data_IF_269316545571
#
_entry.id   IF_269316545571
#
_cell.length_a   1.000
_cell.length_b   1.000
_cell.length_c   1.000
_cell.angle_alpha   90.00
_cell.angle_beta   90.00
_cell.angle_gamma   90.00
#
_symmetry.space_group_name_H-M   'P 1'
#
loop_
_entity.id
_entity.type
_entity.pdbx_description
1 polymer ?
#
# COMPACT_ATOMS: atom_id res chain seq x y z
N UNK A 1 -10.43 -12.65 4.28
CA UNK A 1 -10.29 -14.44 3.45
C UNK A 1 -10.75 -15.22 3.28
N UNK A 2 -10.33 -15.65 1.64
CA UNK A 2 -11.45 -16.24 0.70
C UNK A 2 -11.33 -17.76 1.40
N UNK A 3 -12.69 -17.65 1.65
CA UNK A 3 -12.88 -19.15 2.37
C UNK A 3 -12.87 -20.19 0.57
N UNK A 4 -12.52 -21.15 1.12
CA UNK A 4 -12.37 -22.23 -0.43
C UNK A 4 -12.68 -23.91 0.23
N UNK A 5 -13.20 -24.62 -0.72
CA UNK A 5 -13.30 -25.75 -0.51
C UNK A 5 -12.69 -27.05 -1.28
N UNK A 6 -12.49 -28.52 -1.06
CA UNK A 6 -12.11 -29.28 -2.18
C UNK A 6 -13.20 -29.74 -1.91
N UNK A 7 -13.75 -30.72 -3.33
CA UNK A 7 -15.00 -32.08 -3.54
C UNK A 7 -14.17 -33.07 -4.63
N UNK A 8 -14.20 -34.04 -4.32
CA UNK A 8 -13.96 -35.20 -5.39
C UNK A 8 -15.19 -35.34 -6.29
N UNK A 9 -14.72 -35.44 -7.58
CA UNK A 9 -15.40 -35.53 -8.98
C UNK A 9 -14.49 -37.19 -9.44
N UNK A 10 -15.20 -37.97 -9.44
CA UNK A 10 -14.48 -39.39 -10.80
C UNK A 10 -13.61 -39.64 -9.51
N UNK A 11 -11.93 -39.90 -9.98
CA UNK A 11 -10.69 -40.10 -9.77
C UNK A 11 -10.37 -38.97 -8.94
N UNK A 12 -10.23 -37.96 -9.24
CA UNK A 12 -9.32 -36.72 -8.97
C UNK A 12 -10.55 -35.76 -7.69
N UNK A 13 -9.48 -35.04 -6.51
CA UNK A 13 -9.72 -33.92 -6.12
C UNK A 13 -10.03 -32.22 -6.88
N UNK A 14 -11.02 -31.62 -6.51
CA UNK A 14 -11.20 -30.15 -7.35
C UNK A 14 -10.94 -29.08 -6.25
N UNK A 15 -10.58 -28.30 -6.32
CA UNK A 15 -10.45 -27.17 -5.24
C UNK A 15 -11.18 -25.86 -5.79
N UNK A 16 -11.90 -25.08 -5.05
CA UNK A 16 -13.31 -24.31 -4.94
C UNK A 16 -12.91 -23.37 -4.70
N UNK A 17 -12.87 -21.62 -4.80
CA UNK A 17 -13.15 -20.70 -4.13
C UNK A 17 -13.71 -19.71 -5.10
N UNK A 18 -14.14 -18.40 -3.93
CA UNK A 18 -14.79 -17.31 -4.33
C UNK A 18 -13.82 -16.20 -4.42
N UNK A 19 -13.86 -15.85 -5.57
CA UNK A 19 -13.24 -14.21 -6.13
C UNK A 19 -14.29 -13.57 -6.18
N UNK A 20 -14.25 -11.64 -5.91
CA UNK A 20 -14.78 -10.73 -6.18
C UNK A 20 -14.21 -10.34 -7.50
N UNK A 21 -15.19 -10.02 -8.53
CA UNK A 21 -14.89 -9.67 -9.71
C UNK A 21 -15.19 -7.95 -9.67
N UNK A 22 -14.38 -7.32 -10.78
CA UNK A 22 -14.41 -5.82 -10.98
C UNK A 22 -15.69 -4.92 -10.32
N UNK A 23 -16.63 -6.18 -10.62
CA UNK A 23 -17.82 -5.47 -9.86
C UNK A 23 -18.21 -5.42 -8.55
N UNK A 24 -17.56 -6.14 -7.95
CA UNK A 24 -17.64 -6.46 -6.75
C UNK A 24 -18.70 -7.98 -6.09
N UNK A 25 -19.10 -8.56 -7.35
CA UNK A 25 -19.51 -9.65 -7.89
C UNK A 25 -18.78 -11.35 -7.19
N UNK A 26 -19.60 -12.22 -6.08
CA UNK A 26 -18.58 -13.24 -6.03
C UNK A 26 -18.68 -14.27 -6.93
N UNK A 27 -17.98 -14.64 -7.92
CA UNK A 27 -17.59 -15.45 -8.80
C UNK A 27 -16.69 -17.29 -8.25
N UNK A 28 -17.72 -18.03 -8.36
CA UNK A 28 -17.11 -19.32 -7.91
C UNK A 28 -15.72 -19.52 -9.33
N UNK A 29 -13.98 -19.76 -8.55
CA UNK A 29 -13.47 -20.19 -9.30
C UNK A 29 -13.32 -22.19 -8.98
N UNK A 30 -13.24 -22.91 -9.81
CA UNK A 30 -13.21 -24.08 -9.59
C UNK A 30 -11.97 -24.37 -10.40
N UNK A 31 -10.96 -25.57 -9.60
CA UNK A 31 -9.45 -25.99 -10.26
C UNK A 31 -9.88 -27.30 -10.09
N UNK A 32 -9.29 -28.28 -11.20
CA UNK A 32 -8.70 -29.89 -11.06
C UNK A 32 -7.46 -30.37 -10.39
N UNK A 33 -7.35 -30.28 -9.21
CA UNK A 33 -6.61 -30.95 -8.01
C UNK A 33 -5.40 -32.24 -8.60
N UNK A 34 -5.32 -32.80 -7.81
CA UNK A 34 -4.93 -34.43 -7.87
C UNK A 34 -5.85 -35.80 -7.05
N UNK A 35 -5.24 -36.51 -7.16
CA UNK A 35 -6.07 -38.16 -6.82
C UNK A 35 -6.04 -38.13 -5.40
N UNK A 36 -5.25 -36.98 -4.75
CA UNK A 36 -4.72 -37.10 -3.33
C UNK A 36 -5.52 -35.71 -2.10
N UNK A 37 -6.78 -35.77 -1.70
CA UNK A 37 -7.22 -34.92 -1.18
C UNK A 37 -6.05 -33.62 -0.25
N UNK A 38 -5.26 -34.13 0.19
CA UNK A 38 -4.26 -33.29 1.09
C UNK A 38 -3.59 -32.26 -0.30
N UNK A 39 -2.97 -32.75 -1.32
CA UNK A 39 -2.42 -32.06 -1.72
C UNK A 39 -3.41 -31.33 -2.91
N UNK A 40 -4.49 -31.46 -3.16
CA UNK A 40 -5.27 -30.59 -3.58
C UNK A 40 -5.62 -29.57 -2.62
N UNK A 41 -5.84 -29.70 -1.40
CA UNK A 41 -5.91 -28.46 -0.21
C UNK A 41 -4.81 -27.65 -0.12
N UNK A 42 -3.88 -28.13 -0.15
CA UNK A 42 -2.36 -27.83 -0.45
C UNK A 42 -2.36 -26.24 -1.39
N UNK A 43 -2.59 -26.94 -2.54
CA UNK A 43 -2.98 -26.52 -4.12
C UNK A 43 -4.29 -25.24 -3.94
N UNK A 44 -4.96 -25.30 -2.96
CA UNK A 44 -6.50 -24.32 -2.87
C UNK A 44 -5.82 -23.75 -2.07
N UNK A 45 -4.85 -23.55 -0.76
CA UNK A 45 -4.34 -22.61 -0.08
C UNK A 45 -3.61 -21.86 -0.40
N UNK A 46 -2.43 -22.14 -1.49
CA UNK A 46 -1.82 -21.22 -2.33
C UNK A 46 -2.40 -20.31 -3.71
N UNK A 47 -3.44 -20.94 -4.04
CA UNK A 47 -4.59 -20.36 -4.66
C UNK A 47 -5.32 -19.29 -4.40
N UNK A 48 -5.60 -19.09 -3.11
CA UNK A 48 -6.08 -18.63 -2.55
C UNK A 48 -5.24 -17.35 -1.74
N UNK A 49 -4.28 -17.85 -1.35
CA UNK A 49 -2.82 -16.53 -0.78
C UNK A 49 -2.21 -16.15 -2.79
N UNK A 50 -2.29 -16.56 -3.40
CA UNK A 50 -2.07 -16.10 -4.17
C UNK A 50 -3.22 -14.80 -5.08
N UNK A 51 -4.58 -14.81 -4.92
CA UNK A 51 -5.26 -14.55 -5.72
C UNK A 51 -5.38 -13.10 -4.36
N UNK A 52 -5.19 -13.79 -3.00
CA UNK A 52 -5.66 -12.58 -2.05
C UNK A 52 -4.11 -11.36 -2.30
N UNK A 53 -2.62 -11.75 -2.67
CA UNK A 53 -1.57 -11.40 -2.81
C UNK A 53 -1.72 -10.56 -4.25
N UNK A 54 -2.87 -10.93 -5.54
CA UNK A 54 -2.71 -10.24 -6.53
C UNK A 54 -4.26 -9.26 -6.29
N UNK A 55 -5.17 -9.48 -5.47
CA UNK A 55 -6.30 -8.48 -5.16
C UNK A 55 -5.14 -7.21 -4.34
N UNK A 56 -4.28 -7.32 -3.84
CA UNK A 56 -3.57 -6.34 -3.18
C UNK A 56 -3.08 -5.27 -4.00
N UNK A 57 -2.14 -6.29 -5.56
CA UNK A 57 -1.53 -5.84 -6.58
C UNK A 57 -2.61 -4.87 -6.85
N UNK A 58 -3.98 -5.27 -7.38
CA UNK A 58 -4.98 -4.39 -8.48
C UNK A 58 -5.45 -3.75 -8.10
N UNK A 59 -5.40 -3.83 -6.23
CA UNK A 59 -6.23 -2.27 -5.74
C UNK A 59 -4.92 -0.98 -5.77
N UNK A 60 -3.96 -1.35 -5.65
CA UNK A 60 -3.00 -0.83 -5.39
C UNK A 60 -2.15 0.23 -6.48
N UNK A 61 -2.90 -0.51 -7.90
CA UNK A 61 -1.71 -0.39 -9.20
C UNK A 61 -2.10 1.32 -9.34
N UNK A 62 -3.21 1.91 -9.04
CA UNK A 62 -3.41 3.03 -9.29
C UNK A 62 -3.23 4.18 -7.84
N UNK A 63 -2.99 3.67 -6.93
CA UNK A 63 -3.04 4.59 -5.60
C UNK A 63 -1.31 5.20 -6.01
N UNK A 64 -1.89 6.31 -5.55
CA UNK A 64 -0.84 7.78 -5.42
C UNK A 64 -0.02 7.43 -3.89
N UNK A 65 1.04 8.17 -3.89
CA UNK A 65 1.63 8.57 -2.48
C UNK A 65 0.63 9.03 -1.97
N UNK A 66 -0.14 10.28 -2.75
CA UNK A 66 -0.75 10.90 -2.60
C UNK A 66 -2.07 10.64 -1.60
N UNK A 67 -2.42 9.19 -2.49
CA UNK A 67 -3.91 9.23 -1.78
C UNK A 67 -3.79 8.21 -0.67
N UNK A 68 -2.50 7.84 -0.51
CA UNK A 68 -2.15 6.82 0.92
C UNK A 68 -1.91 7.84 1.92
N UNK A 69 -1.52 8.89 1.48
CA UNK A 69 -1.51 9.79 2.34
C UNK A 69 -2.55 10.22 2.88
N UNK A 70 -3.52 10.35 2.12
CA UNK A 70 -5.14 11.12 2.33
C UNK A 70 -5.47 9.99 3.32
N UNK A 71 -5.77 8.87 2.71
CA UNK A 71 -6.66 7.22 3.29
C UNK A 71 -5.56 7.47 5.17
N UNK A 72 -4.29 7.54 5.29
CA UNK A 72 -3.62 7.67 6.53
C UNK A 72 -4.26 8.72 6.99
N UNK A 73 -4.31 9.63 6.92
CA UNK A 73 -4.73 11.31 7.53
C UNK A 73 -6.44 10.85 7.94
N UNK A 74 -7.47 9.82 7.47
CA UNK A 74 -8.64 9.94 7.40
C UNK A 74 -8.53 8.65 8.82
N UNK A 75 -7.92 7.67 8.61
CA UNK A 75 -8.22 6.62 9.11
C UNK A 75 -7.31 5.85 10.08
N UNK A 76 -5.96 6.68 10.46
CA UNK A 76 -5.17 6.60 11.70
C UNK A 76 -5.02 8.21 12.02
N UNK A 77 -4.64 8.95 11.21
CA UNK A 77 -4.46 9.91 12.04
C UNK A 77 -5.10 10.80 12.56
N UNK A 78 -6.49 11.02 11.84
CA UNK A 78 -7.65 11.64 12.81
C UNK A 78 -8.37 11.15 13.95
N UNK A 79 -8.66 9.89 13.66
CA UNK A 79 -9.02 9.00 14.75
C UNK A 79 -8.00 8.70 15.65
N UNK A 80 -6.71 8.75 16.10
CA UNK A 80 -6.18 8.85 17.00
C UNK A 80 -6.11 9.62 17.99
N UNK A 81 -4.86 9.10 18.95
CA UNK A 81 -5.11 10.20 20.62
C UNK A 81 -4.05 11.21 20.27
N UNK A 82 -3.97 12.43 19.13
CA UNK A 82 -3.10 12.77 19.04
C UNK A 82 -3.99 14.31 19.30
N UNK A 83 -2.67 15.18 19.70
CA UNK A 83 -3.57 16.83 20.16
C UNK A 83 -3.94 17.18 18.75
N UNK A 84 -4.96 18.17 18.47
CA UNK A 84 -5.17 18.54 17.29
C UNK A 84 -4.50 19.48 16.66
N UNK A 85 -3.06 19.80 17.50
CA UNK A 85 -2.15 20.68 17.01
C UNK A 85 -1.37 19.92 16.44
N UNK A 86 -1.30 18.84 16.55
CA UNK A 86 -0.21 17.79 16.36
C UNK A 86 -1.04 17.49 14.78
N UNK A 87 -2.20 16.70 14.61
CA UNK A 87 -2.93 16.65 14.03
C UNK A 87 -3.30 17.53 12.54
N UNK A 88 -3.05 18.54 13.03
CA UNK A 88 -3.22 19.63 11.93
C UNK A 88 -1.71 20.10 10.87
N UNK A 89 -0.72 19.96 11.96
CA UNK A 89 0.84 20.06 11.66
C UNK A 89 0.89 18.71 10.28
N UNK A 90 0.62 17.73 10.97
CA UNK A 90 0.69 16.30 9.91
C UNK A 90 -0.11 16.70 8.81
N UNK A 91 -1.15 16.81 8.43
CA UNK A 91 -2.05 17.49 7.80
C UNK A 91 -1.70 18.70 6.81
N UNK A 92 -1.18 19.14 7.08
CA UNK A 92 -0.64 20.38 7.14
C UNK A 92 0.80 19.82 5.79
N UNK A 93 1.54 19.11 6.53
CA UNK A 93 2.66 18.57 5.93
C UNK A 93 2.22 17.36 4.44
N UNK A 94 1.27 16.64 5.26
CA UNK A 94 0.71 15.96 4.05
C UNK A 94 0.08 16.66 2.76
N UNK A 95 -0.23 17.74 2.93
CA UNK A 95 -0.30 18.81 1.46
C UNK A 95 0.23 19.16 0.68
N UNK A 96 1.47 19.67 1.74
CA UNK A 96 2.66 20.11 1.09
C UNK A 96 3.39 18.39 0.32
N UNK A 97 3.34 17.57 0.50
CA UNK A 97 4.35 16.60 0.31
C UNK A 97 3.38 16.05 -1.05
N UNK A 98 1.71 16.40 -1.06
CA UNK A 98 1.25 15.92 -2.32
C UNK A 98 1.38 17.09 -3.53
N UNK A 99 1.94 18.10 -3.23
CA UNK A 99 2.09 19.05 -4.45
C UNK A 99 3.65 18.66 -4.69
N UNK A 100 4.56 17.96 -4.38
CA UNK A 100 5.92 17.29 -4.78
C UNK A 100 5.75 16.30 -5.75
N UNK A 101 6.33 16.43 -6.76
CA UNK A 101 6.46 15.16 -7.89
C UNK A 101 6.40 13.63 -7.36
N UNK A 102 7.09 13.52 -5.91
CA UNK A 102 6.70 12.01 -4.53
C UNK A 102 5.05 11.94 -4.65
N UNK A 103 4.66 12.91 -4.46
CA UNK A 103 2.93 12.45 -3.94
C UNK A 103 2.33 12.03 -4.96
N UNK A 104 2.43 12.72 -6.37
CA UNK A 104 2.10 12.18 -7.54
C UNK A 104 2.44 10.80 -8.35
N UNK A 105 3.44 10.23 -7.24
CA UNK A 105 4.50 9.00 -8.12
C UNK A 105 3.21 7.76 -7.66
N UNK A 106 3.09 6.78 -8.21
CA UNK A 106 2.19 5.45 -7.96
C UNK A 106 2.99 5.13 -6.55
N UNK A 107 2.51 4.26 -5.80
CA UNK A 107 2.34 3.90 -4.22
C UNK A 107 3.66 3.06 -4.83
N UNK A 108 3.22 1.65 -5.83
CA UNK A 108 4.10 0.35 -6.05
C UNK A 108 5.33 1.11 -6.94
N UNK A 109 5.63 1.83 -7.04
CA UNK A 109 6.72 2.25 -8.18
C UNK A 109 7.46 2.79 -7.03
N UNK A 110 7.96 2.80 -5.56
CA UNK A 110 8.11 4.14 -4.79
C UNK A 110 9.11 2.93 -4.02
N UNK A 111 10.43 3.91 -4.93
CA UNK A 111 11.58 3.10 -4.02
C UNK A 111 12.52 4.06 -2.75
N UNK A 112 12.97 3.75 -1.96
CA UNK A 112 14.05 3.90 -1.02
C UNK A 112 14.34 5.26 -1.64
N UNK A 113 15.30 4.87 -3.16
CA UNK A 113 16.14 6.04 -3.81
C UNK A 113 15.34 7.03 -3.86
N UNK A 114 14.26 6.56 -4.08
CA UNK A 114 12.80 7.87 -4.67
C UNK A 114 12.76 8.82 -2.97
N UNK A 115 12.41 8.58 -1.99
CA UNK A 115 12.44 8.78 -0.81
C UNK A 115 13.75 9.65 -0.49
N UNK A 116 14.98 9.24 -0.53
CA UNK A 116 16.37 9.94 -0.47
C UNK A 116 16.35 11.20 -0.97
N UNK A 117 16.09 10.96 -2.14
CA UNK A 117 15.97 11.93 -3.40
C UNK A 117 15.29 13.42 -3.26
N UNK A 118 14.13 12.95 -2.53
CA UNK A 118 12.88 14.24 -1.76
C UNK A 118 13.63 14.03 -0.37
N UNK A 119 13.84 13.52 0.17
CA UNK A 119 14.69 13.94 1.50
C UNK A 119 15.98 14.95 1.14
N UNK A 120 16.58 15.21 0.05
CA UNK A 120 17.95 15.07 0.13
C UNK A 120 17.82 16.81 -0.63
N UNK A 121 16.40 16.33 -1.92
CA UNK A 121 15.65 18.04 -2.06
C UNK A 121 15.58 18.71 -1.16
N UNK A 122 14.66 18.50 0.03
CA UNK A 122 14.21 18.93 1.02
C UNK A 122 15.54 19.53 1.95
N UNK A 123 16.14 18.94 2.07
CA UNK A 123 17.72 19.30 2.81
C UNK A 123 18.39 20.08 2.29
N UNK A 124 18.55 20.27 0.91
CA UNK A 124 19.75 21.26 0.03
C UNK A 124 18.81 22.16 -0.58
N UNK A 125 17.82 22.09 -0.90
CA UNK A 125 17.07 22.86 -1.50
C UNK A 125 17.27 22.53 -3.44
N UNK A 126 16.40 22.96 -4.09
CA UNK A 126 17.36 22.44 -5.72
C UNK A 126 16.17 22.93 -6.32
N UNK A 127 15.64 22.99 -7.80
CA UNK A 127 14.71 23.61 -9.31
C UNK A 127 13.53 22.38 -8.58
N UNK A 128 12.49 23.04 -8.86
CA UNK A 128 11.36 22.69 -9.17
C UNK A 128 10.87 22.32 -10.37
N UNK A 129 10.00 21.06 -10.83
CA UNK A 129 9.08 20.87 -11.99
C UNK A 129 9.19 22.09 -13.12
N UNK A 130 8.38 22.86 -11.78
CA UNK A 130 8.09 24.61 -12.41
C UNK A 130 8.92 25.39 -12.85
N UNK A 131 9.95 24.82 -12.14
CA UNK A 131 11.17 26.21 -12.59
C UNK A 131 11.84 27.06 -11.95
N UNK A 132 10.77 27.23 -10.12
CA UNK A 132 11.16 27.51 -9.15
C UNK A 132 12.30 27.10 -8.90
N UNK A 133 12.77 27.80 -7.60
CA UNK A 133 13.93 27.40 -6.65
C UNK A 133 13.25 26.82 -5.51
N UNK A 134 13.60 25.94 -4.51
CA UNK A 134 13.18 25.61 -3.29
C UNK A 134 14.45 25.88 -2.57
N UNK A 135 14.19 26.62 -1.36
CA UNK A 135 15.49 26.72 -0.66
C UNK A 135 15.19 25.22 0.82
N UNK A 136 16.44 25.26 1.16
CA UNK A 136 16.79 24.71 2.34
C UNK A 136 15.81 24.70 3.48
N UNK A 137 15.29 23.81 3.57
CA UNK A 137 14.18 22.99 5.05
C UNK A 137 14.76 23.25 6.28
N UNK A 138 14.44 23.73 7.19
CA UNK A 138 14.52 23.83 8.71
C UNK A 138 14.94 22.08 9.26
N UNK A 139 15.63 21.90 10.06
CA UNK A 139 16.12 20.84 10.74
C UNK A 139 14.72 19.95 10.93
N UNK A 140 13.90 21.10 11.87
CA UNK A 140 12.10 20.74 12.42
C UNK A 140 11.55 20.34 11.73
N UNK A 141 11.29 20.89 10.35
CA UNK A 141 10.54 20.81 9.15
C UNK A 141 10.66 19.19 8.45
N UNK A 142 12.31 18.95 8.48
CA UNK A 142 12.68 17.47 8.01
C UNK A 142 12.43 16.77 8.94
N UNK A 143 12.31 16.42 10.14
CA UNK A 143 11.99 15.42 11.02
C UNK A 143 10.26 15.30 11.04
N UNK A 144 9.71 15.99 10.58
CA UNK A 144 8.13 16.73 10.33
C UNK A 144 7.78 15.22 9.52
N UNK A 145 8.79 15.76 8.52
CA UNK A 145 8.28 15.24 6.82
C UNK A 145 9.11 14.00 6.94
N UNK A 146 10.04 13.57 7.85
CA UNK A 146 10.27 12.05 7.77
C UNK A 146 9.08 10.92 8.59
N UNK A 147 8.92 11.54 9.71
CA UNK A 147 8.25 11.36 10.54
C UNK A 147 6.37 11.10 9.57
N UNK A 148 6.03 11.65 9.11
CA UNK A 148 4.57 11.46 8.40
C UNK A 148 4.96 10.45 7.51
N UNK A 149 5.83 10.56 6.53
CA UNK A 149 6.29 9.26 5.49
C UNK A 149 6.66 7.91 6.23
N UNK A 150 7.43 8.15 7.08
CA UNK A 150 7.49 6.62 8.24
C UNK A 150 6.45 6.28 8.69
N UNK A 151 5.52 7.13 8.97
CA UNK A 151 4.05 6.37 9.54
C UNK A 151 2.80 6.21 8.65
N UNK A 152 2.86 7.20 7.27
CA UNK A 152 1.84 6.60 6.68
C UNK A 152 2.56 4.89 5.73
N UNK A 153 3.80 5.19 5.60
CA UNK A 153 4.03 3.85 4.72
C UNK A 153 4.29 2.92 5.59
N UNK A 154 4.42 2.49 6.98
CA UNK A 154 4.04 2.08 7.84
C UNK A 154 2.42 1.31 8.32
N UNK A 155 1.43 2.11 7.47
CA UNK A 155 0.31 2.30 7.74
C UNK A 155 0.05 1.12 6.24
N UNK A 156 0.60 1.78 4.95
CA UNK A 156 0.30 1.03 4.18
C UNK A 156 0.96 -0.31 3.67
N UNK A 157 2.01 -0.96 4.83
CA UNK A 157 1.98 -1.99 4.89
C UNK A 157 1.07 -2.45 5.80
N UNK A 158 0.87 -2.08 6.65
CA UNK A 158 -0.14 -2.56 7.80
C UNK A 158 -0.75 -1.59 8.65
N UNK A 159 -2.16 -1.54 8.71
CA UNK A 159 -2.94 -2.54 8.22
C UNK A 159 -3.64 -2.64 6.66
N UNK A 160 -3.10 -1.82 6.04
CA UNK A 160 -3.55 -1.49 4.53
C UNK A 160 -3.31 -2.37 3.84
N UNK A 161 -2.23 -3.16 3.56
CA UNK A 161 -1.61 -3.96 2.71
C UNK A 161 -1.67 -3.51 1.22
N UNK A 162 -1.15 -2.03 1.01
CA UNK A 162 -1.07 -1.62 -0.50
C UNK A 162 0.16 -1.89 -1.06
N UNK A 163 1.35 -2.23 -0.10
CA UNK A 163 2.76 -2.44 -0.17
C UNK A 163 2.88 -3.73 0.63
N UNK A 164 4.32 -4.47 0.20
CA UNK A 164 4.74 -5.85 0.80
C UNK A 164 5.80 -5.33 1.69
N UNK A 165 6.72 -4.04 1.15
CA UNK A 165 7.34 -3.74 2.51
C UNK A 165 7.87 -2.06 2.69
N UNK A 166 8.02 -2.00 3.68
CA UNK A 166 7.94 0.33 4.01
C UNK A 166 9.51 0.70 3.42
N UNK A 167 9.27 0.65 2.52
CA UNK A 167 10.48 2.03 2.00
C UNK A 167 11.55 2.80 2.53
N UNK A 168 10.89 3.37 3.75
CA UNK A 168 11.57 4.17 4.80
C UNK A 168 12.32 3.46 6.19
N UNK A 169 12.12 1.54 5.64
CA UNK A 169 12.95 0.69 6.65
C UNK A 169 14.51 0.58 5.80
N UNK A 170 15.44 1.45 6.27
CA UNK A 170 16.55 1.21 6.17
C UNK A 170 16.92 1.74 7.19
#
# INVERSE_FOLDING_TARGET
MAKGSVRKKGKKWYGRFYIEDESGRKVQKEFAGTESKAETEAMLRKAIADYEEKQFVGKAENITVGDMLDMWVEEELKPGNLSNGTVMSYQGTVNRIKQYPIGKRKLKTVTADHLQAFIDFLSYGGTNPDGTTSKPMSKGYMLLFSAVLQNSFRFAVFPKKLITFNPMQY
#
